data_IF_129778710334
#
_entry.id   IF_129778710334
#
_cell.length_a   1.000
_cell.length_b   1.000
_cell.length_c   1.000
_cell.angle_alpha   90.00
_cell.angle_beta   90.00
_cell.angle_gamma   90.00
#
_symmetry.space_group_name_H-M   'P 1'
#
loop_
_entity.id
_entity.type
_entity.pdbx_description
1 polymer ?
#
# COMPACT_ATOMS: atom_id res chain seq x y z
N UNK A 1 33.48 -42.91 37.28
CA UNK A 1 33.77 -41.97 35.87
C UNK A 1 33.48 -40.76 35.67
N UNK A 2 33.50 -39.42 36.01
CA UNK A 2 33.17 -38.21 35.75
C UNK A 2 33.30 -37.65 34.35
N UNK A 3 32.56 -37.58 33.35
CA UNK A 3 32.76 -37.01 31.94
C UNK A 3 32.91 -35.46 32.27
N UNK A 4 33.65 -34.22 32.34
CA UNK A 4 33.80 -33.14 32.30
C UNK A 4 33.64 -32.73 30.45
N UNK A 5 32.68 -32.05 30.21
CA UNK A 5 32.31 -31.17 29.06
C UNK A 5 33.27 -29.95 28.47
N UNK A 6 33.65 -29.80 27.57
CA UNK A 6 34.40 -28.49 27.27
C UNK A 6 33.84 -27.43 27.23
N UNK A 7 34.46 -26.01 27.21
CA UNK A 7 33.59 -24.89 27.07
C UNK A 7 33.76 -24.38 25.58
N UNK A 8 32.82 -23.74 25.46
CA UNK A 8 32.66 -22.91 23.83
C UNK A 8 33.26 -21.83 23.58
N UNK A 9 34.83 -21.59 22.78
CA UNK A 9 35.39 -20.21 22.41
C UNK A 9 35.05 -19.25 21.98
N UNK A 10 35.28 -17.88 22.50
CA UNK A 10 34.91 -16.87 21.85
C UNK A 10 35.15 -16.44 20.75
N UNK A 11 34.15 -16.15 19.64
CA UNK A 11 34.61 -15.03 18.50
C UNK A 11 35.74 -14.22 18.63
N UNK A 12 36.50 -13.64 18.00
CA UNK A 12 37.26 -12.54 17.16
C UNK A 12 37.55 -13.11 15.40
N UNK A 13 37.45 -12.20 14.72
CA UNK A 13 36.81 -10.58 14.30
C UNK A 13 37.60 -10.24 12.98
N UNK A 14 37.38 -9.65 12.29
CA UNK A 14 37.77 -8.97 11.18
C UNK A 14 36.76 -8.12 10.19
N UNK A 15 36.92 -6.70 10.33
CA UNK A 15 36.30 -5.45 9.72
C UNK A 15 36.89 -5.54 8.51
N UNK A 16 35.96 -5.23 7.31
CA UNK A 16 36.17 -4.30 6.27
C UNK A 16 34.82 -3.15 6.66
N UNK A 17 35.72 -1.84 6.51
CA UNK A 17 35.12 -0.46 6.29
C UNK A 17 34.83 -0.46 4.82
N UNK A 18 33.20 0.77 4.86
CA UNK A 18 33.34 1.65 3.82
C UNK A 18 32.10 2.60 4.11
N UNK A 19 32.23 3.93 3.71
CA UNK A 19 32.06 5.04 4.28
C UNK A 19 30.82 5.75 4.73
N UNK A 20 30.73 6.49 5.26
CA UNK A 20 29.60 7.38 5.78
C UNK A 20 29.56 8.96 5.26
N UNK A 21 28.56 8.87 4.92
CA UNK A 21 28.35 10.71 4.54
C UNK A 21 26.77 10.93 4.90
N UNK A 22 26.14 11.36 6.61
CA UNK A 22 25.40 12.20 6.84
C UNK A 22 24.38 12.87 5.56
N UNK A 23 23.23 13.10 5.71
CA UNK A 23 22.35 13.76 6.59
C UNK A 23 21.05 13.47 6.43
N UNK A 24 20.52 13.76 8.06
CA UNK A 24 19.45 14.06 8.77
C UNK A 24 18.10 14.90 7.65
N UNK A 25 17.20 14.41 7.41
CA UNK A 25 15.97 15.23 7.66
C UNK A 25 14.54 14.51 7.93
N UNK A 26 14.16 14.46 9.42
CA UNK A 26 12.69 14.07 9.69
C UNK A 26 11.71 14.72 8.99
N UNK A 27 11.42 13.78 8.18
CA UNK A 27 9.61 14.51 7.67
C UNK A 27 8.35 12.96 7.39
N UNK A 28 7.44 13.11 8.54
CA UNK A 28 6.35 12.77 8.72
C UNK A 28 5.56 13.02 7.70
N UNK A 29 4.95 11.57 7.28
CA UNK A 29 3.42 11.44 6.87
C UNK A 29 3.28 10.82 5.26
N UNK A 30 2.26 10.32 4.93
CA UNK A 30 1.40 9.65 3.89
C UNK A 30 2.18 9.15 2.62
N UNK A 31 2.21 7.90 2.54
CA UNK A 31 1.83 7.73 0.88
C UNK A 31 0.91 7.37 0.22
N UNK A 32 1.08 8.54 -0.08
CA UNK A 32 0.10 8.74 -1.53
C UNK A 32 0.72 7.75 -2.96
N UNK A 33 0.40 6.78 -3.28
CA UNK A 33 1.22 6.32 -4.53
C UNK A 33 0.66 7.20 -5.45
N UNK A 34 2.19 7.67 -5.81
CA UNK A 34 2.29 9.11 -7.28
C UNK A 34 1.95 8.14 -8.46
N UNK A 35 0.56 8.60 -8.90
CA UNK A 35 0.13 8.25 -10.32
C UNK A 35 1.42 9.00 -11.32
N UNK A 36 2.36 8.05 -11.88
CA UNK A 36 3.25 8.31 -12.73
C UNK A 36 2.85 8.21 -14.47
N UNK A 37 2.18 9.77 -14.63
CA UNK A 37 1.58 10.17 -15.96
C UNK A 37 2.87 10.55 -16.68
N UNK A 38 3.78 9.32 -17.09
CA UNK A 38 4.89 9.43 -18.57
C UNK A 38 4.11 10.25 -19.75
N UNK A 39 4.23 11.26 -19.47
CA UNK A 39 4.04 11.93 -21.36
C UNK A 39 5.28 12.12 -22.09
N UNK A 40 5.13 11.27 -23.23
CA UNK A 40 6.58 10.74 -24.20
C UNK A 40 6.18 12.21 -25.34
N UNK A 41 7.33 13.60 -25.18
CA UNK A 41 7.26 14.56 -26.45
C UNK A 41 7.89 13.70 -27.63
N UNK A 42 7.14 14.14 -28.62
CA UNK A 42 8.20 13.59 -29.69
C UNK A 42 8.49 14.30 -30.59
N UNK A 43 9.92 13.79 -30.71
CA UNK A 43 11.06 14.31 -31.37
C UNK A 43 10.81 15.58 -32.93
N UNK A 44 10.40 16.38 -32.51
CA UNK A 44 10.82 17.28 -34.00
C UNK A 44 11.56 16.66 -34.88
N UNK A 45 10.90 16.46 -36.38
CA UNK A 45 11.67 16.41 -37.39
C UNK A 45 11.76 17.85 -38.46
N UNK A 46 13.17 18.11 -38.29
CA UNK A 46 13.72 19.05 -38.92
C UNK A 46 13.38 18.96 -40.76
N UNK A 47 12.17 19.46 -41.41
CA UNK A 47 12.41 19.31 -42.60
C UNK A 47 12.84 20.87 -43.12
N UNK A 48 14.10 20.87 -44.17
CA UNK A 48 14.81 21.71 -44.53
C UNK A 48 13.57 22.57 -45.83
N UNK A 49 14.28 23.99 -44.90
CA UNK A 49 13.97 25.40 -45.45
C UNK A 49 13.76 25.50 -47.09
N UNK A 50 12.64 25.27 -47.70
CA UNK A 50 12.22 25.94 -49.09
C UNK A 50 11.41 26.76 -49.12
N UNK A 51 12.23 28.05 -50.02
CA UNK A 51 11.13 29.32 -49.77
C UNK A 51 9.47 28.84 -49.75
N UNK A 52 8.44 29.26 -48.85
CA UNK A 52 7.48 28.65 -48.74
C UNK A 52 6.68 29.66 -49.54
N UNK A 53 5.90 29.49 -50.88
CA UNK A 53 4.98 30.24 -51.70
C UNK A 53 3.75 30.59 -50.44
N UNK A 54 3.68 31.87 -50.19
CA UNK A 54 2.63 32.05 -49.50
C UNK A 54 1.48 31.76 -50.21
N UNK A 55 0.58 30.76 -49.41
CA UNK A 55 -0.94 30.52 -49.58
C UNK A 55 -2.00 31.51 -49.91
N UNK A 56 -2.22 31.72 -50.99
CA UNK A 56 -3.16 32.86 -51.75
C UNK A 56 -4.57 33.09 -50.50
N UNK A 57 -4.34 34.22 -50.14
CA UNK A 57 -5.56 33.98 -48.96
C UNK A 57 -7.42 34.25 -49.66
N UNK A 58 -7.56 33.36 -50.54
CA UNK A 58 -9.10 33.87 -50.98
C UNK A 58 -9.85 32.40 -51.61
N UNK A 59 -9.03 31.50 -51.04
CA UNK A 59 -9.84 29.85 -51.11
C UNK A 59 -9.85 29.10 -49.71
N UNK A 60 -10.67 29.29 -48.92
CA UNK A 60 -10.94 28.66 -47.93
C UNK A 60 -12.36 29.16 -47.24
N UNK A 61 -13.19 29.52 -47.45
CA UNK A 61 -14.26 30.02 -46.41
C UNK A 61 -14.85 28.96 -45.73
N UNK A 62 -15.03 27.70 -46.10
CA UNK A 62 -15.60 26.50 -45.14
C UNK A 62 -15.28 25.86 -44.30
N UNK A 63 -13.91 26.43 -43.28
CA UNK A 63 -13.99 25.57 -41.94
C UNK A 63 -14.73 26.86 -41.35
N UNK A 64 -16.38 26.39 -41.49
CA UNK A 64 -17.23 26.55 -40.80
C UNK A 64 -16.94 26.13 -39.62
N UNK A 65 -16.57 26.90 -38.13
CA UNK A 65 -16.99 27.02 -36.81
C UNK A 65 -17.61 25.36 -36.54
N UNK A 66 -17.39 24.39 -36.49
CA UNK A 66 -18.13 23.21 -35.90
C UNK A 66 -19.19 23.66 -34.32
N UNK A 67 -19.95 24.12 -34.80
CA UNK A 67 -20.99 24.77 -33.74
C UNK A 67 -20.93 23.70 -32.41
N UNK A 68 -20.37 23.90 -31.27
CA UNK A 68 -20.65 23.38 -29.90
C UNK A 68 -21.61 22.19 -29.81
N UNK A 69 -21.47 21.02 -30.07
CA UNK A 69 -22.69 20.07 -29.79
C UNK A 69 -22.96 20.47 -28.42
N UNK A 70 -23.85 21.17 -28.35
CA UNK A 70 -24.32 21.27 -26.35
C UNK A 70 -24.69 20.37 -25.78
N UNK A 71 -25.44 19.26 -26.60
CA UNK A 71 -25.88 17.74 -26.33
C UNK A 71 -24.83 16.62 -25.73
N UNK A 72 -23.14 16.96 -26.63
CA UNK A 72 -22.30 16.26 -26.15
C UNK A 72 -21.84 17.12 -24.58
N UNK A 73 -21.41 18.09 -24.35
CA UNK A 73 -21.44 19.32 -23.21
C UNK A 73 -21.97 18.64 -22.45
N UNK A 74 -23.33 18.94 -22.27
CA UNK A 74 -23.89 18.35 -21.54
C UNK A 74 -24.37 16.94 -20.73
N UNK A 75 -23.64 16.10 -21.95
CA UNK A 75 -23.51 14.55 -21.17
C UNK A 75 -22.14 14.40 -20.45
N UNK A 76 -21.11 15.14 -21.24
CA UNK A 76 -19.72 15.41 -20.69
C UNK A 76 -20.12 15.72 -18.94
N UNK A 77 -20.44 16.60 -18.82
CA UNK A 77 -20.70 17.01 -17.40
C UNK A 77 -21.53 16.50 -16.96
N UNK A 78 -22.37 15.94 -17.28
CA UNK A 78 -23.59 15.12 -16.47
C UNK A 78 -22.26 13.58 -15.93
N UNK A 79 -21.76 13.08 -16.91
CA UNK A 79 -20.55 11.94 -16.42
C UNK A 79 -20.12 12.40 -15.78
N UNK A 80 -19.33 13.76 -15.71
CA UNK A 80 -18.34 13.82 -14.59
C UNK A 80 -18.70 13.99 -13.27
N UNK A 81 -20.07 14.60 -13.45
CA UNK A 81 -20.95 14.94 -11.52
C UNK A 81 -20.92 13.55 -11.33
N UNK A 82 -21.55 12.50 -12.46
CA UNK A 82 -21.81 11.62 -11.59
C UNK A 82 -20.20 10.10 -11.22
N UNK A 83 -19.63 10.57 -12.03
CA UNK A 83 -18.43 10.30 -11.82
C UNK A 83 -17.61 10.37 -9.99
N UNK A 84 -17.56 12.04 -10.04
CA UNK A 84 -17.28 12.85 -8.13
C UNK A 84 -18.41 12.15 -7.73
N UNK A 85 -19.60 12.13 -7.67
CA UNK A 85 -20.45 11.12 -6.85
C UNK A 85 -20.01 10.04 -6.88
N UNK A 86 -19.49 8.85 -7.72
CA UNK A 86 -19.29 7.89 -7.18
C UNK A 86 -17.99 7.71 -6.98
N UNK A 87 -17.11 8.80 -7.03
CA UNK A 87 -15.54 8.16 -6.24
C UNK A 87 -16.12 8.90 -4.89
N UNK A 88 -16.79 10.02 -4.16
CA UNK A 88 -17.21 10.18 -3.55
C UNK A 88 -17.67 9.34 -2.27
N UNK A 89 -18.73 8.54 -2.79
CA UNK A 89 -19.61 7.16 -1.74
C UNK A 89 -18.57 5.74 -1.97
N UNK A 90 -17.78 5.68 -2.94
CA UNK A 90 -16.53 4.89 -2.88
C UNK A 90 -15.54 5.23 -1.75
N UNK A 91 -15.04 6.44 -1.69
CA UNK A 91 -14.56 6.87 -0.60
C UNK A 91 -15.24 6.70 0.86
N UNK A 92 -16.65 6.93 0.50
CA UNK A 92 -17.28 6.58 2.18
C UNK A 92 -17.38 5.07 2.95
N UNK A 93 -17.63 4.69 1.67
CA UNK A 93 -17.72 3.11 1.61
C UNK A 93 -16.61 2.50 2.61
N UNK A 94 -15.47 3.00 1.82
CA UNK A 94 -13.87 2.67 2.11
C UNK A 94 -13.72 3.26 3.74
N UNK A 95 -13.87 3.95 3.60
CA UNK A 95 -14.16 4.85 5.41
C UNK A 95 -14.76 3.55 6.18
N UNK A 96 -15.94 3.51 5.69
CA UNK A 96 -16.95 2.97 6.93
C UNK A 96 -16.67 1.90 7.05
N UNK A 97 -15.91 0.58 6.03
CA UNK A 97 -15.42 -0.57 6.23
C UNK A 97 -14.17 -0.60 6.81
N UNK A 98 -13.59 0.58 7.07
CA UNK A 98 -12.59 0.37 7.55
C UNK A 98 -12.59 0.68 9.39
N UNK A 99 -13.31 1.22 9.31
CA UNK A 99 -14.32 1.71 11.08
C UNK A 99 -14.50 0.10 11.38
N UNK A 100 -15.67 -0.17 10.82
CA UNK A 100 -16.17 -1.85 10.66
C UNK A 100 -14.81 -2.82 11.47
N UNK A 101 -14.24 -3.26 10.22
CA UNK A 101 -12.74 -4.00 10.28
C UNK A 101 -12.01 -3.70 11.48
N UNK A 102 -11.65 -2.44 11.95
CA UNK A 102 -11.40 -2.01 13.07
C UNK A 102 -11.94 -2.71 14.46
N UNK A 103 -13.18 -1.99 14.57
CA UNK A 103 -13.73 -2.84 15.55
C UNK A 103 -13.94 -4.31 16.15
N UNK A 104 -13.85 -4.85 14.86
CA UNK A 104 -14.32 -6.55 14.31
C UNK A 104 -12.73 -6.98 14.78
N UNK A 105 -11.34 -6.03 15.15
CA UNK A 105 -10.14 -6.54 15.76
C UNK A 105 -9.75 -5.82 17.12
N UNK A 106 -10.44 -4.72 17.61
CA UNK A 106 -10.41 -4.55 18.92
C UNK A 106 -10.51 -5.35 19.99
N UNK A 107 -11.28 -6.97 20.20
CA UNK A 107 -11.05 -7.48 20.82
C UNK A 107 -9.94 -8.75 20.53
N UNK A 108 -9.42 -8.28 19.67
CA UNK A 108 -8.69 -9.72 18.66
C UNK A 108 -7.08 -9.62 19.68
N UNK A 109 -6.94 -10.63 20.29
CA UNK A 109 -5.07 -10.89 21.12
C UNK A 109 -4.49 -11.84 19.92
N UNK A 110 -3.60 -10.79 19.26
CA UNK A 110 -2.67 -11.28 18.49
C UNK A 110 -1.17 -11.95 19.39
N UNK A 111 -0.82 -13.02 19.61
CA UNK A 111 0.04 -13.70 20.10
C UNK A 111 1.56 -14.17 19.53
N UNK A 112 2.62 -13.83 19.45
CA UNK A 112 3.81 -14.01 19.22
C UNK A 112 4.39 -14.76 19.84
N UNK A 113 5.88 -15.95 19.03
CA UNK A 113 6.67 -16.26 19.66
C UNK A 113 5.88 -17.43 20.35
N UNK A 114 4.96 -18.05 20.32
CA UNK A 114 4.36 -19.45 20.76
C UNK A 114 5.13 -20.87 20.02
N UNK A 115 6.05 -21.36 20.72
CA UNK A 115 6.52 -22.91 20.00
C UNK A 115 5.10 -23.58 19.70
N UNK A 116 5.36 -23.92 18.37
CA UNK A 116 4.23 -24.72 17.32
C UNK A 116 4.79 -26.07 17.62
N UNK A 117 3.70 -27.29 18.14
CA UNK A 117 4.11 -28.16 18.93
C UNK A 117 2.31 -28.88 17.55
N UNK A 118 2.34 -30.13 17.17
CA UNK A 118 1.20 -31.00 16.36
C UNK A 118 0.24 -31.00 17.44
N UNK A 119 0.37 -31.33 18.79
CA UNK A 119 -0.96 -31.36 19.28
C UNK A 119 -0.83 -30.41 20.66
N UNK A 120 -0.87 -29.08 20.27
CA UNK A 120 -0.92 -27.78 21.13
C UNK A 120 -1.89 -27.88 21.42
N UNK A 121 -2.38 -27.40 22.55
CA UNK A 121 -3.95 -26.70 22.87
C UNK A 121 -3.42 -25.27 23.60
N UNK A 122 -4.04 -24.65 22.30
CA UNK A 122 -3.71 -23.06 22.30
C UNK A 122 -5.09 -22.43 23.54
N UNK A 123 -5.82 -22.74 24.00
CA UNK A 123 -6.76 -21.67 24.40
C UNK A 123 -5.78 -22.37 26.05
N UNK A 124 -5.16 -23.39 26.02
CA UNK A 124 -4.73 -23.47 27.50
C UNK A 124 -3.51 -22.70 27.70
N UNK A 125 -3.21 -22.24 26.81
CA UNK A 125 -1.87 -21.72 26.68
C UNK A 125 -1.86 -20.60 27.05
N UNK A 126 -2.91 -20.08 26.23
CA UNK A 126 -3.67 -18.86 26.46
C UNK A 126 -4.16 -18.22 28.11
N UNK A 127 -4.91 -19.10 28.62
CA UNK A 127 -4.90 -19.02 29.66
C UNK A 127 -4.38 -19.15 30.96
N UNK A 128 -3.52 -20.19 30.59
CA UNK A 128 -1.85 -20.16 31.68
C UNK A 128 -0.85 -18.78 31.67
N UNK A 129 -1.36 -18.04 30.33
CA UNK A 129 -0.69 -16.87 29.77
C UNK A 129 -1.11 -15.63 30.70
N UNK A 130 -2.22 -15.75 30.37
CA UNK A 130 -3.57 -14.26 30.88
C UNK A 130 -3.16 -14.62 32.24
N UNK A 131 -3.58 -15.54 33.31
CA UNK A 131 -3.28 -16.08 34.52
C UNK A 131 -1.82 -15.58 35.57
N UNK A 132 -0.83 -15.95 34.13
CA UNK A 132 0.59 -14.91 34.60
C UNK A 132 0.97 -13.55 34.39
N UNK A 133 -0.03 -12.89 33.60
CA UNK A 133 0.07 -11.46 33.65
C UNK A 133 -0.92 -10.72 34.80
N UNK A 134 -1.27 -11.71 35.34
CA UNK A 134 -2.68 -11.06 36.26
C UNK A 134 -3.76 -10.70 35.67
N UNK A 135 -4.35 -11.29 34.61
CA UNK A 135 -5.53 -10.74 33.62
C UNK A 135 -6.18 -12.25 33.59
N UNK A 136 -6.72 -12.85 34.03
CA UNK A 136 -7.10 -14.22 34.10
C UNK A 136 -8.52 -14.44 33.11
N UNK A 137 -8.19 -14.97 31.89
CA UNK A 137 -9.53 -15.17 30.87
C UNK A 137 -9.76 -16.53 31.13
N UNK A 138 -11.27 -16.83 30.90
CA UNK A 138 -11.85 -18.07 30.96
C UNK A 138 -12.02 -18.55 29.25
N UNK A 139 -12.62 -20.33 29.70
CA UNK A 139 -12.67 -20.64 28.32
C UNK A 139 -13.97 -19.60 27.81
N UNK A 140 -14.80 -19.44 28.13
CA UNK A 140 -16.18 -18.66 27.60
C UNK A 140 -16.24 -17.21 27.21
N UNK A 141 -14.46 -16.55 27.68
CA UNK A 141 -13.86 -15.30 26.91
C UNK A 141 -13.54 -15.30 25.23
N UNK A 142 -13.43 -16.73 25.15
CA UNK A 142 -12.33 -16.83 23.73
C UNK A 142 -13.26 -17.53 23.26
N UNK A 143 -13.82 -16.93 22.21
CA UNK A 143 -14.76 -16.84 21.08
C UNK A 143 -14.22 -17.65 20.18
N UNK A 144 -13.00 -17.31 19.31
CA UNK A 144 -12.27 -18.11 18.65
C UNK A 144 -10.99 -17.86 18.32
N UNK A 145 -10.06 -18.75 18.11
CA UNK A 145 -8.78 -19.04 18.32
C UNK A 145 -8.20 -19.88 16.89
N UNK A 146 -7.30 -18.82 16.32
CA UNK A 146 -6.53 -19.88 14.85
C UNK A 146 -4.99 -19.25 14.88
N UNK A 147 -4.37 -20.40 14.72
CA UNK A 147 -3.30 -19.89 14.16
C UNK A 147 -2.99 -19.99 12.70
N UNK A 148 -1.65 -18.43 12.51
CA UNK A 148 -1.88 -18.18 11.32
C UNK A 148 -0.56 -19.01 10.92
N UNK A 149 -0.62 -19.46 9.79
CA UNK A 149 0.06 -20.83 9.10
C UNK A 149 1.32 -19.53 8.58
N UNK A 150 2.76 -20.50 8.82
CA UNK A 150 3.89 -19.10 8.62
C UNK A 150 3.58 -19.41 6.73
N UNK A 151 3.59 -18.03 6.29
CA UNK A 151 3.19 -18.16 4.63
C UNK A 151 4.82 -18.42 3.88
N UNK A 152 5.67 -19.82 3.73
CA UNK A 152 6.51 -19.56 3.32
C UNK A 152 6.78 -19.07 1.63
N UNK A 153 7.48 -18.27 1.39
CA UNK A 153 7.74 -17.62 0.14
C UNK A 153 9.17 -18.86 -0.15
N UNK A 154 9.04 -19.51 -1.22
CA UNK A 154 9.76 -20.41 -1.93
C UNK A 154 10.01 -19.44 -3.40
#
# INVERSE_FOLDING_TARGET
MQRTLPKPTLTQGQSVSEPDLTSSATKVGSNSEDFNITMRANKRFRLNDSPVKEPDPALHPEFQNGKPDKEKDSITANLQADNERLKSNANELTTRLGVVKQHVRESNIETNGIPEYKNENLANTLINLSTTIGSPLNDIDILQITQIAKLNKN
#
